data_IF_330564135010
#
_entry.id   IF_330564135010
#
_cell.length_a   1.000
_cell.length_b   1.000
_cell.length_c   1.000
_cell.angle_alpha   90.00
_cell.angle_beta   90.00
_cell.angle_gamma   90.00
#
_symmetry.space_group_name_H-M   'P 1'
#
loop_
_entity.id
_entity.type
_entity.pdbx_description
1 polymer ?
#
# COMPACT_ATOMS: atom_id res chain seq x y z
N UNK A 1 66.30 -27.40 -29.57
CA UNK A 1 65.63 -26.62 -28.44
C UNK A 1 65.25 -25.36 -28.16
N UNK A 2 65.06 -24.30 -29.43
CA UNK A 2 64.23 -23.16 -29.62
C UNK A 2 62.91 -23.31 -30.01
N UNK A 3 63.00 -24.43 -30.45
CA UNK A 3 61.10 -24.41 -30.87
C UNK A 3 60.56 -24.98 -29.47
N UNK A 4 60.67 -25.41 -28.86
CA UNK A 4 60.37 -25.86 -27.39
C UNK A 4 59.88 -24.47 -26.19
N UNK A 5 60.85 -24.04 -26.29
CA UNK A 5 60.59 -22.80 -25.28
C UNK A 5 59.58 -21.73 -26.29
N UNK A 6 59.07 -21.67 -27.35
CA UNK A 6 58.19 -20.43 -28.20
C UNK A 6 56.92 -21.50 -28.01
N UNK A 7 56.93 -22.84 -28.29
CA UNK A 7 55.10 -23.16 -27.83
C UNK A 7 55.04 -23.28 -26.23
N UNK A 8 56.41 -23.16 -25.32
CA UNK A 8 55.22 -23.06 -23.94
C UNK A 8 55.50 -21.43 -23.56
N UNK A 9 56.04 -20.73 -24.39
CA UNK A 9 55.60 -19.17 -24.00
C UNK A 9 54.11 -18.86 -24.97
N UNK A 10 53.89 -19.75 -26.08
CA UNK A 10 52.51 -19.31 -26.24
C UNK A 10 51.44 -20.04 -25.56
N UNK A 11 51.47 -21.26 -24.85
CA UNK A 11 50.56 -21.82 -24.59
C UNK A 11 50.16 -21.26 -22.98
N UNK A 12 51.58 -20.63 -22.36
CA UNK A 12 51.03 -19.60 -20.91
C UNK A 12 50.55 -18.54 -20.94
N UNK A 13 50.64 -17.31 -22.99
CA UNK A 13 50.18 -16.20 -22.85
C UNK A 13 48.03 -16.72 -23.47
N UNK A 14 48.04 -18.11 -23.79
CA UNK A 14 46.85 -18.47 -24.60
C UNK A 14 45.96 -18.64 -23.19
N UNK A 15 46.67 -19.42 -22.12
CA UNK A 15 45.88 -19.82 -21.06
C UNK A 15 45.79 -18.59 -20.29
N UNK A 16 46.63 -17.11 -20.24
CA UNK A 16 46.59 -15.92 -19.23
C UNK A 16 45.32 -15.02 -20.21
N UNK A 17 45.17 -15.53 -21.31
CA UNK A 17 43.97 -14.33 -21.81
C UNK A 17 42.79 -15.32 -21.87
N UNK A 18 42.43 -16.35 -21.98
CA UNK A 18 41.38 -17.18 -21.26
C UNK A 18 40.95 -16.71 -20.34
N UNK A 19 41.60 -16.81 -19.37
CA UNK A 19 41.76 -16.50 -17.58
C UNK A 19 41.00 -15.36 -17.59
N UNK A 20 41.66 -14.49 -17.93
CA UNK A 20 40.83 -12.84 -17.93
C UNK A 20 39.69 -12.80 -18.42
N UNK A 21 39.42 -13.23 -20.18
CA UNK A 21 38.29 -12.68 -20.37
C UNK A 21 37.39 -13.76 -19.71
N UNK A 22 37.77 -14.87 -19.11
CA UNK A 22 36.95 -15.27 -18.06
C UNK A 22 36.42 -14.67 -16.95
N UNK A 23 37.44 -14.73 -16.25
CA UNK A 23 36.81 -13.38 -14.87
C UNK A 23 36.17 -12.04 -15.39
N UNK A 24 36.39 -11.67 -16.75
CA UNK A 24 36.03 -10.77 -16.43
C UNK A 24 34.01 -11.08 -16.83
N UNK A 25 33.77 -12.00 -17.52
CA UNK A 25 32.75 -12.27 -17.95
C UNK A 25 32.07 -12.96 -17.15
N UNK A 26 32.60 -13.51 -15.84
CA UNK A 26 32.04 -13.90 -14.76
C UNK A 26 31.55 -12.53 -13.82
N UNK A 27 32.71 -11.55 -13.93
CA UNK A 27 32.27 -10.30 -12.68
C UNK A 27 30.82 -9.54 -13.56
N UNK A 28 31.03 -9.58 -14.84
CA UNK A 28 29.79 -8.92 -15.73
C UNK A 28 28.24 -9.57 -15.39
N UNK A 29 28.26 -11.53 -15.50
CA UNK A 29 27.67 -11.88 -14.83
C UNK A 29 27.19 -11.59 -13.49
N UNK A 30 27.95 -12.14 -12.47
CA UNK A 30 27.76 -11.25 -10.87
C UNK A 30 27.55 -9.79 -10.91
N UNK A 31 27.65 -9.03 -11.42
CA UNK A 31 27.03 -7.27 -11.75
C UNK A 31 25.82 -7.06 -12.25
N UNK A 32 25.40 -8.19 -13.23
CA UNK A 32 24.00 -8.35 -13.24
C UNK A 32 22.68 -8.96 -12.76
N UNK A 33 23.58 -10.11 -11.92
CA UNK A 33 23.07 -10.72 -11.27
C UNK A 33 22.83 -9.33 -9.99
N UNK A 34 23.48 -9.26 -9.00
CA UNK A 34 23.00 -8.09 -8.11
C UNK A 34 22.70 -7.07 -8.69
N UNK A 35 22.29 -6.48 -9.85
CA UNK A 35 21.52 -5.63 -9.88
C UNK A 35 20.15 -6.02 -10.07
N UNK A 36 20.23 -7.15 -10.97
CA UNK A 36 18.96 -7.87 -10.98
C UNK A 36 17.85 -8.32 -9.98
N UNK A 37 18.87 -8.72 -8.81
CA UNK A 37 18.61 -9.03 -7.33
C UNK A 37 17.93 -7.91 -6.62
N UNK A 38 19.02 -6.07 -6.99
CA UNK A 38 18.33 -5.10 -5.81
C UNK A 38 17.22 -4.80 -6.63
N UNK A 39 17.26 -4.93 -8.20
CA UNK A 39 15.80 -4.41 -8.28
C UNK A 39 14.53 -5.18 -8.04
N UNK A 40 14.98 -6.67 -7.99
CA UNK A 40 13.57 -7.10 -7.07
C UNK A 40 13.74 -6.94 -5.93
N UNK A 41 14.59 -6.53 -4.71
CA UNK A 41 14.59 -6.40 -3.63
C UNK A 41 13.86 -4.97 -3.62
N UNK A 42 14.25 -3.64 -3.91
CA UNK A 42 13.29 -2.16 -4.04
C UNK A 42 11.79 -3.10 -4.54
N UNK A 43 11.73 -3.90 -5.49
CA UNK A 43 10.61 -4.18 -5.84
C UNK A 43 9.25 -4.93 -5.00
N UNK A 44 9.89 -5.55 -3.95
CA UNK A 44 8.85 -6.42 -2.74
C UNK A 44 8.50 -5.58 -2.15
N UNK A 45 7.38 -5.82 -2.25
CA UNK A 45 6.22 -4.98 -0.92
C UNK A 45 6.37 -5.49 0.04
N UNK A 46 6.70 -6.71 0.53
CA UNK A 46 6.60 -7.03 1.90
C UNK A 46 7.02 -6.38 3.39
N UNK A 47 8.49 -5.77 2.83
CA UNK A 47 9.08 -5.43 4.46
C UNK A 47 8.40 -4.05 4.42
N UNK A 48 7.56 -3.46 3.29
CA UNK A 48 6.56 -2.25 3.99
C UNK A 48 5.18 -2.63 4.35
N UNK A 49 4.67 -3.64 3.53
CA UNK A 49 3.21 -4.28 4.40
C UNK A 49 3.38 -4.79 5.75
N UNK A 50 4.43 -5.64 5.88
CA UNK A 50 4.88 -6.17 7.40
C UNK A 50 5.19 -4.97 8.10
N UNK A 51 5.72 -3.72 8.04
CA UNK A 51 6.13 -2.59 8.76
C UNK A 51 4.70 -1.88 9.01
N UNK A 52 3.96 -1.80 8.20
CA UNK A 52 2.23 -1.06 8.48
C UNK A 52 1.56 -1.97 8.74
N UNK A 53 1.61 -3.60 9.02
CA UNK A 53 0.77 -4.10 9.66
C UNK A 53 0.78 -4.02 11.18
N UNK A 54 2.59 -4.10 11.41
CA UNK A 54 2.95 -4.00 13.23
C UNK A 54 2.35 -2.84 13.43
N UNK A 55 2.30 -1.62 12.67
CA UNK A 55 1.91 -0.48 13.21
C UNK A 55 0.55 -0.23 13.63
N UNK A 56 -0.37 -0.81 12.58
CA UNK A 56 -1.32 -0.74 12.82
C UNK A 56 -2.24 -1.69 13.68
N UNK A 57 -1.30 -2.33 14.32
CA UNK A 57 -2.08 -3.43 15.53
C UNK A 57 -2.13 -2.42 16.29
N UNK A 58 -3.57 -2.25 17.43
CA UNK A 58 -4.01 -1.59 18.51
C UNK A 58 -5.36 -0.99 18.42
N UNK A 59 -5.74 -0.48 19.08
CA UNK A 59 -7.04 0.54 19.17
C UNK A 59 -6.95 1.93 18.58
N UNK A 60 -7.40 2.85 17.72
CA UNK A 60 -8.03 3.24 17.29
C UNK A 60 -9.25 4.34 17.49
N UNK A 61 -8.82 5.33 18.22
CA UNK A 61 -10.18 6.28 18.43
C UNK A 61 -10.78 7.39 17.15
N UNK A 62 -11.55 7.43 16.39
CA UNK A 62 -12.05 8.44 15.58
C UNK A 62 -11.57 9.96 15.92
N UNK A 63 -11.35 10.45 14.92
CA UNK A 63 -11.24 11.92 15.67
C UNK A 63 -11.74 12.98 14.44
N UNK A 64 -11.07 12.62 12.81
CA UNK A 64 -11.83 13.71 12.39
C UNK A 64 -12.18 13.21 10.58
N UNK A 65 -13.31 13.77 9.64
CA UNK A 65 -13.65 13.27 8.59
C UNK A 65 -13.58 14.77 7.49
N UNK A 66 -12.88 14.60 6.55
CA UNK A 66 -12.66 15.03 5.56
C UNK A 66 -12.94 14.58 4.06
N UNK A 67 -13.27 15.24 3.20
CA UNK A 67 -13.05 14.87 2.24
C UNK A 67 -12.05 15.92 1.56
N UNK A 68 -11.42 15.22 0.50
CA UNK A 68 -10.10 15.42 0.00
C UNK A 68 -10.35 16.31 -1.25
N UNK A 69 -9.35 17.84 -1.32
CA UNK A 69 -9.58 19.29 -1.82
C UNK A 69 -9.75 18.43 -3.74
N UNK A 70 -10.50 19.07 -4.54
CA UNK A 70 -10.78 18.67 -5.86
C UNK A 70 -12.13 19.51 -6.50
N UNK A 71 -12.19 19.65 -7.53
CA UNK A 71 -13.51 20.87 -8.08
C UNK A 71 -14.73 20.03 -7.05
N UNK A 72 -15.30 20.95 -6.53
CA UNK A 72 -16.53 20.29 -5.69
C UNK A 72 -17.60 20.45 -6.87
N UNK A 73 -18.14 19.27 -6.89
CA UNK A 73 -19.44 18.98 -7.43
C UNK A 73 -20.07 19.20 -5.95
N UNK A 74 -21.76 19.43 -6.55
CA UNK A 74 -22.29 19.64 -5.58
C UNK A 74 -23.00 18.40 -4.51
N UNK A 75 -22.92 17.41 -5.34
CA UNK A 75 -22.33 16.12 -4.73
C UNK A 75 -21.40 15.80 -3.37
N UNK A 76 -20.52 16.72 -4.26
CA UNK A 76 -19.09 16.29 -2.78
C UNK A 76 -19.41 17.09 -1.55
N UNK A 77 -19.75 18.11 -1.94
CA UNK A 77 -20.93 19.82 -0.80
C UNK A 77 -21.84 18.74 0.56
N UNK A 78 -23.04 17.80 -0.59
CA UNK A 78 -23.82 17.05 0.10
C UNK A 78 -22.98 16.46 1.24
N UNK A 79 -22.48 15.28 0.36
CA UNK A 79 -21.05 14.46 1.17
C UNK A 79 -20.66 14.84 2.60
N UNK A 80 -20.34 16.35 2.21
CA UNK A 80 -19.32 17.01 3.32
C UNK A 80 -20.64 17.41 4.24
N UNK A 81 -21.32 17.29 4.11
CA UNK A 81 -22.86 17.83 5.01
C UNK A 81 -23.19 17.01 6.02
N UNK A 82 -23.62 15.88 4.89
CA UNK A 82 -23.52 14.41 5.50
C UNK A 82 -22.17 14.03 6.59
N UNK A 83 -21.38 13.91 5.90
CA UNK A 83 -19.93 13.64 6.76
C UNK A 83 -19.79 14.52 8.51
N UNK A 84 -20.65 15.29 8.33
CA UNK A 84 -20.20 16.51 9.34
C UNK A 84 -21.51 16.19 10.17
N UNK A 85 -22.65 15.60 9.99
CA UNK A 85 -24.10 15.38 10.60
C UNK A 85 -23.68 13.46 11.35
N UNK A 86 -22.83 13.29 10.83
CA UNK A 86 -22.72 11.46 11.31
C UNK A 86 -22.89 11.24 12.82
N UNK A 87 -21.98 12.48 13.55
CA UNK A 87 -21.58 11.92 15.53
C UNK A 87 -21.30 10.54 15.34
N UNK A 88 -19.56 10.49 14.75
CA UNK A 88 -18.84 9.25 15.11
C UNK A 88 -18.07 9.55 16.14
N UNK A 89 -18.74 10.11 17.59
CA UNK A 89 -17.74 10.92 18.59
C UNK A 89 -17.37 9.06 19.22
N UNK A 90 -18.30 7.86 19.83
CA UNK A 90 -17.78 6.47 20.13
C UNK A 90 -17.19 5.92 18.86
N UNK A 91 -16.88 6.42 17.96
CA UNK A 91 -16.09 5.42 16.86
C UNK A 91 -14.90 4.92 17.27
N UNK A 92 -15.06 3.63 17.41
CA UNK A 92 -13.65 2.78 17.56
C UNK A 92 -13.16 1.85 16.79
N UNK A 93 -12.15 1.65 16.35
CA UNK A 93 -11.80 0.19 15.80
C UNK A 93 -10.42 -0.25 16.53
N UNK A 94 -10.39 -1.68 16.54
CA UNK A 94 -9.29 -2.45 17.00
C UNK A 94 -8.85 -3.58 15.73
N UNK A 95 -7.53 -3.11 15.51
CA UNK A 95 -6.85 -4.34 14.98
C UNK A 95 -5.74 -5.29 15.40
N UNK A 96 -6.02 -6.38 15.07
CA UNK A 96 -5.40 -7.60 16.24
C UNK A 96 -5.07 -8.44 15.47
N UNK A 97 -4.22 -9.31 16.43
CA UNK A 97 -3.77 -10.48 15.78
C UNK A 97 -4.18 -11.68 16.52
N UNK A 98 -5.54 -12.68 16.28
CA UNK A 98 -5.83 -13.32 17.07
C UNK A 98 -4.95 -14.56 16.30
N UNK A 99 -4.46 -15.73 17.52
CA UNK A 99 -4.11 -16.68 17.77
C UNK A 99 -2.44 -16.17 17.09
N UNK A 100 -1.82 -15.06 16.97
CA UNK A 100 -0.82 -14.85 16.39
C UNK A 100 -0.41 -15.02 15.06
N UNK A 101 -1.82 -15.69 14.18
CA UNK A 101 -1.67 -15.78 13.32
C UNK A 101 -3.00 -15.21 12.23
N UNK A 102 -3.99 -15.14 12.65
CA UNK A 102 -5.11 -14.45 11.85
C UNK A 102 -5.40 -12.78 12.11
N UNK A 103 -5.11 -11.72 11.43
CA UNK A 103 -5.07 -10.65 10.89
C UNK A 103 -6.75 -10.45 11.09
N UNK A 104 -7.18 -9.64 12.48
CA UNK A 104 -8.88 -9.44 12.88
C UNK A 104 -8.77 -7.52 13.07
N UNK A 105 -10.12 -7.33 12.69
CA UNK A 105 -10.42 -6.12 13.36
C UNK A 105 -12.02 -6.03 13.84
N UNK A 106 -12.11 -5.31 14.90
CA UNK A 106 -13.43 -5.13 15.30
C UNK A 106 -13.43 -3.58 15.19
N UNK A 107 -14.84 -3.32 15.06
CA UNK A 107 -14.84 -1.58 15.08
C UNK A 107 -16.18 -1.71 15.75
N UNK A 108 -16.34 -0.29 16.91
CA UNK A 108 -17.58 -0.03 17.45
C UNK A 108 -17.60 1.26 17.58
N UNK A 109 -19.00 1.14 17.55
CA UNK A 109 -19.26 2.68 17.52
C UNK A 109 -21.29 2.76 18.26
N UNK A 110 -20.92 3.25 19.52
CA UNK A 110 -22.57 3.60 20.27
C UNK A 110 -22.48 1.98 20.29
N UNK A 111 -23.91 1.41 20.02
CA UNK A 111 -24.54 -0.18 19.89
C UNK A 111 -24.26 -0.90 18.89
N UNK A 112 -23.37 -0.22 17.47
CA UNK A 112 -23.21 -0.63 16.35
C UNK A 112 -21.76 -1.12 16.57
N UNK A 113 -21.76 -2.52 16.40
CA UNK A 113 -20.45 -3.39 15.72
C UNK A 113 -20.02 -4.13 14.69
N UNK A 114 -19.05 -4.02 14.31
CA UNK A 114 -18.83 -4.42 12.62
C UNK A 114 -16.78 -5.40 13.27
N UNK A 115 -17.20 -6.78 12.33
CA UNK A 115 -15.94 -7.48 12.70
C UNK A 115 -15.43 -8.11 11.14
N UNK A 116 -13.98 -8.92 11.32
CA UNK A 116 -13.40 -9.17 10.11
C UNK A 116 -11.99 -9.56 10.21
N UNK A 117 -11.39 -9.65 9.02
CA UNK A 117 -10.28 -9.64 9.04
C UNK A 117 -9.52 -8.90 8.13
N UNK A 118 -8.19 -8.18 8.19
CA UNK A 118 -7.54 -7.36 7.06
C UNK A 118 -6.04 -7.86 6.51
N UNK A 119 -5.76 -7.00 5.32
CA UNK A 119 -4.44 -7.53 4.99
C UNK A 119 -4.12 -5.69 4.54
N UNK A 120 -3.22 -5.45 4.63
CA UNK A 120 -1.95 -4.41 4.13
C UNK A 120 -1.50 -5.34 3.00
N UNK A 121 -2.03 -4.76 1.73
CA UNK A 121 -1.51 -4.80 0.48
C UNK A 121 -0.69 -3.58 -0.46
N UNK A 122 -0.10 -4.17 -1.11
CA UNK A 122 0.81 -2.46 -1.79
C UNK A 122 0.78 -2.78 -3.29
N UNK A 123 0.48 -1.71 -3.87
CA UNK A 123 0.17 -1.34 -5.78
C UNK A 123 0.86 -0.74 -5.92
N UNK A 124 1.68 -0.83 -7.16
CA UNK A 124 2.66 -0.42 -7.63
C UNK A 124 1.80 0.09 -8.96
N UNK A 125 2.32 1.91 -8.54
CA UNK A 125 1.45 3.39 -9.68
C UNK A 125 2.79 4.10 -10.44
N UNK A 126 3.50 3.70 -11.47
CA UNK A 126 4.52 3.70 -11.90
C UNK A 126 5.33 2.95 -11.25
N UNK A 127 6.66 4.59 -10.72
CA UNK A 127 7.76 3.66 -9.83
C UNK A 127 7.15 3.89 -8.37
N UNK A 128 5.95 3.93 -8.04
CA UNK A 128 5.93 4.57 -6.45
C UNK A 128 4.71 3.40 -6.06
N UNK A 129 5.12 2.76 -4.82
CA UNK A 129 4.26 1.50 -4.27
C UNK A 129 3.56 2.08 -2.89
N UNK A 130 2.02 2.25 -3.56
CA UNK A 130 0.87 3.05 -2.84
C UNK A 130 0.66 1.69 -1.62
N UNK A 131 0.74 1.53 -0.28
CA UNK A 131 -0.07 0.64 0.22
C UNK A 131 -1.94 0.81 0.50
N UNK A 132 -2.55 -0.25 0.62
CA UNK A 132 -3.84 -0.29 1.00
C UNK A 132 -4.59 -1.27 2.26
N UNK A 133 -5.24 -0.44 2.62
CA UNK A 133 -5.71 -1.50 3.92
C UNK A 133 -6.88 -1.97 2.85
N UNK A 134 -7.00 -3.95 3.01
CA UNK A 134 -7.81 -4.36 2.70
C UNK A 134 -8.78 -5.49 3.58
N UNK A 135 -10.18 -5.12 3.85
CA UNK A 135 -10.95 -5.49 5.02
C UNK A 135 -11.89 -6.99 3.80
N UNK A 136 -11.82 -7.76 4.90
CA UNK A 136 -12.75 -8.98 4.46
C UNK A 136 -13.96 -9.03 6.01
N UNK A 137 -15.04 -8.83 5.75
CA UNK A 137 -16.24 -8.50 6.72
C UNK A 137 -16.78 -9.82 6.94
N UNK A 138 -17.16 -9.74 8.27
CA UNK A 138 -17.21 -11.37 8.90
C UNK A 138 -19.11 -11.10 9.17
N UNK A 139 -19.13 -9.68 9.93
CA UNK A 139 -20.15 -8.89 10.71
C UNK A 139 -20.83 -8.14 10.48
N UNK A 140 -21.92 -7.32 10.55
CA UNK A 140 -22.54 -5.63 10.61
C UNK A 140 -22.30 -5.41 9.25
N UNK A 141 -22.44 -4.02 9.43
CA UNK A 141 -22.13 -3.18 8.19
C UNK A 141 -21.03 -3.40 7.30
N UNK A 142 -20.79 -3.07 6.40
CA UNK A 142 -19.31 -2.86 5.29
C UNK A 142 -18.39 -2.02 5.58
N UNK A 143 -17.00 -1.79 5.93
CA UNK A 143 -16.62 -1.28 6.82
C UNK A 143 -16.18 0.11 6.44
N UNK A 144 -16.28 0.36 5.46
CA UNK A 144 -16.38 1.77 4.46
C UNK A 144 -17.53 2.81 4.95
N UNK A 145 -18.38 2.08 4.85
CA UNK A 145 -20.21 2.55 5.73
C UNK A 145 -19.98 2.90 6.85
N UNK A 146 -19.53 1.53 7.82
CA UNK A 146 -19.09 1.93 8.87
C UNK A 146 -18.28 3.19 9.45
N UNK A 147 -17.23 3.39 8.63
CA UNK A 147 -16.61 4.62 9.33
C UNK A 147 -17.35 5.92 8.77
N UNK A 148 -17.82 5.84 7.74
CA UNK A 148 -18.06 6.95 7.32
C UNK A 148 -19.34 7.55 7.24
N UNK A 149 -20.73 6.28 7.54
CA UNK A 149 -22.31 6.39 7.82
C UNK A 149 -22.73 7.37 6.51
N UNK A 150 -21.93 6.87 5.23
CA UNK A 150 -22.35 7.73 4.13
C UNK A 150 -22.79 6.25 3.37
N UNK A 151 -23.90 6.16 3.02
CA UNK A 151 -24.73 4.71 2.27
C UNK A 151 -23.72 4.29 0.50
N UNK A 152 -24.07 3.20 0.29
CA UNK A 152 -23.49 2.70 -0.20
C UNK A 152 -23.90 3.68 -1.88
N UNK A 153 -24.99 4.18 -2.15
CA UNK A 153 -25.86 4.66 -3.32
C UNK A 153 -25.27 6.31 -3.72
N UNK A 154 -23.70 6.84 -2.75
CA UNK A 154 -23.93 8.46 -3.49
C UNK A 154 -22.27 7.74 -4.26
N UNK A 155 -22.23 6.80 -4.87
CA UNK A 155 -20.43 6.15 -5.51
C UNK A 155 -20.82 5.23 -6.53
N UNK A 156 -21.77 5.75 -7.77
CA UNK A 156 -21.71 4.69 -9.34
C UNK A 156 -21.53 5.94 -10.06
N UNK A 157 -20.56 5.93 -10.87
CA UNK A 157 -19.61 5.75 -11.58
C UNK A 157 -18.86 6.93 -12.19
N UNK A 158 -17.06 6.75 -12.37
CA UNK A 158 -16.61 7.49 -13.04
C UNK A 158 -17.20 7.20 -14.51
N UNK A 159 -17.28 8.80 -14.95
CA UNK A 159 -17.80 8.82 -16.29
C UNK A 159 -16.41 8.56 -17.41
N UNK A 160 -15.59 8.04 -17.07
CA UNK A 160 -14.33 8.23 -17.33
C UNK A 160 -12.74 6.91 -17.75
N UNK A 161 -13.07 6.88 -18.63
CA UNK A 161 -11.93 4.96 -18.89
C UNK A 161 -10.54 5.63 -18.43
N UNK A 162 -10.34 6.72 -18.13
CA UNK A 162 -8.70 6.70 -17.78
C UNK A 162 -8.10 6.58 -16.33
N UNK A 163 -9.36 6.08 -15.40
CA UNK A 163 -9.75 6.01 -13.88
C UNK A 163 -10.00 4.41 -13.25
N UNK A 164 -8.90 4.27 -12.82
CA UNK A 164 -9.09 2.90 -12.34
C UNK A 164 -9.33 2.80 -10.66
N UNK A 165 -10.94 1.89 -10.53
CA UNK A 165 -11.56 2.16 -9.43
C UNK A 165 -10.44 0.97 -8.65
N UNK A 166 -10.59 1.84 -7.55
CA UNK A 166 -10.05 0.96 -6.61
C UNK A 166 -11.23 -0.07 -6.02
N UNK A 167 -10.88 -0.90 -5.68
CA UNK A 167 -12.19 -1.78 -5.49
C UNK A 167 -13.12 -1.17 -3.86
N UNK A 168 -13.83 -1.70 -3.73
CA UNK A 168 -14.78 -0.64 -2.52
C UNK A 168 -14.27 -1.42 -0.98
N UNK A 169 -13.35 -3.00 -0.96
CA UNK A 169 -12.59 -2.91 0.22
C UNK A 169 -11.20 -2.49 0.23
N UNK A 170 -10.82 -1.74 -0.60
CA UNK A 170 -9.42 -1.39 -0.67
C UNK A 170 -9.55 0.19 -0.16
N UNK A 171 -8.74 0.30 0.97
CA UNK A 171 -8.87 1.93 1.42
C UNK A 171 -7.01 2.33 1.51
N UNK A 172 -6.68 3.89 0.86
CA UNK A 172 -5.47 3.95 1.11
C UNK A 172 -5.15 4.27 2.68
N UNK A 173 -4.14 3.70 2.95
CA UNK A 173 -3.56 3.73 4.42
C UNK A 173 -2.41 4.48 4.85
N UNK A 174 -2.11 5.22 5.66
CA UNK A 174 -1.55 6.18 6.20
C UNK A 174 -1.48 5.64 7.79
N UNK A 175 -0.23 5.34 8.58
CA UNK A 175 -0.36 4.71 9.72
C UNK A 175 1.70 5.24 10.29
N UNK A 176 1.11 6.12 11.26
CA UNK A 176 2.19 6.53 12.46
C UNK A 176 2.13 5.95 13.62
N UNK A 177 2.92 6.46 14.57
CA UNK A 177 2.97 5.94 16.03
C UNK A 177 2.15 6.48 16.71
N UNK A 178 0.96 7.51 16.58
CA UNK A 178 -0.23 7.81 17.26
C UNK A 178 -1.26 8.08 16.16
N UNK A 179 -0.98 8.08 14.65
CA UNK A 179 -2.16 8.78 13.97
C UNK A 179 -1.75 7.77 12.87
N UNK A 180 -3.26 6.90 12.52
CA UNK A 180 -4.23 6.83 11.27
C UNK A 180 -4.93 7.40 10.64
N UNK A 181 -4.55 7.29 9.07
CA UNK A 181 -5.86 7.81 8.34
C UNK A 181 -5.95 7.25 7.56
N UNK A 182 -7.29 6.46 7.46
CA UNK A 182 -7.65 6.01 5.70
C UNK A 182 -8.22 6.77 4.97
N UNK A 183 -8.19 6.80 3.66
CA UNK A 183 -8.88 7.72 2.47
C UNK A 183 -9.42 6.24 2.15
N UNK A 184 -11.04 6.79 2.17
CA UNK A 184 -12.31 5.61 1.36
C UNK A 184 -12.25 6.54 -0.06
N UNK A 185 -12.73 5.28 -1.43
CA UNK A 185 -13.48 6.10 -2.14
C UNK A 185 -12.62 7.03 -3.10
N UNK A 186 -11.02 7.09 -2.73
CA UNK A 186 -10.69 7.88 -3.58
C UNK A 186 -10.17 7.26 -4.90
N UNK A 187 -9.85 7.69 -6.33
CA UNK A 187 -9.41 7.33 -7.45
C UNK A 187 -8.05 7.86 -7.69
N UNK A 188 -7.39 6.72 -7.82
CA UNK A 188 -5.91 7.16 -8.55
C UNK A 188 -5.94 7.99 -9.65
N UNK A 189 -5.12 9.21 -9.44
CA UNK A 189 -4.94 10.10 -10.68
C UNK A 189 -3.59 10.16 -10.51
N UNK A 190 -3.03 10.66 -12.09
CA UNK A 190 -1.58 10.86 -12.30
C UNK A 190 -1.67 12.48 -12.19
N UNK A 191 -0.88 13.26 -11.63
CA UNK A 191 -0.46 14.49 -11.35
C UNK A 191 1.18 14.62 -11.84
N UNK A 192 0.88 16.29 -11.88
CA UNK A 192 2.49 16.72 -12.27
C UNK A 192 3.65 15.94 -11.24
N UNK A 193 3.08 16.14 -9.94
CA UNK A 193 4.22 14.99 -8.99
C UNK A 193 4.46 13.89 -8.95
N UNK A 194 3.22 12.78 -9.79
CA UNK A 194 3.70 11.81 -9.85
C UNK A 194 2.29 11.20 -9.26
N UNK A 195 2.03 9.76 -9.29
CA UNK A 195 0.74 9.06 -8.62
C UNK A 195 0.13 9.61 -7.52
N UNK A 196 -1.24 10.53 -7.72
CA UNK A 196 -1.73 10.29 -6.17
C UNK A 196 -3.11 9.79 -6.13
N UNK A 197 -3.42 9.83 -4.82
CA UNK A 197 -5.15 9.46 -4.44
C UNK A 197 -5.67 10.72 -4.03
N UNK A 198 -6.48 11.26 -5.20
CA UNK A 198 -7.41 12.60 -5.39
C UNK A 198 -8.94 11.72 -4.73
N UNK A 199 -9.54 12.94 -4.66
CA UNK A 199 -10.88 12.60 -4.23
C UNK A 199 -11.17 11.85 -3.16
N UNK A 200 -12.21 11.59 -2.65
CA UNK A 200 -12.33 10.55 -1.56
C UNK A 200 -12.73 11.36 -0.33
N UNK A 201 -12.93 10.51 0.47
CA UNK A 201 -13.76 10.35 1.94
C UNK A 201 -12.05 10.36 3.16
N UNK A 202 -11.65 11.01 4.19
CA UNK A 202 -10.51 11.04 4.70
C UNK A 202 -10.59 10.56 5.98
N UNK A 203 -10.73 9.54 6.27
CA UNK A 203 -11.06 9.42 8.09
C UNK A 203 -9.54 9.26 8.80
N UNK A 204 -10.08 9.67 9.96
CA UNK A 204 -8.53 10.25 10.94
C UNK A 204 -8.78 9.73 12.25
N UNK A 205 -7.64 8.92 12.55
CA UNK A 205 -7.94 8.14 13.73
C UNK A 205 -6.81 8.93 14.88
N UNK A 206 -6.89 8.62 15.93
CA UNK A 206 -5.56 8.88 17.23
C UNK A 206 -5.55 7.48 17.69
N UNK A 207 -4.50 7.30 18.33
CA UNK A 207 -3.76 5.76 18.86
C UNK A 207 -4.42 6.05 20.73
N UNK A 208 -5.36 5.01 21.20
CA UNK A 208 -5.92 4.68 22.44
C UNK A 208 -4.67 4.40 22.81
N UNK A 209 -3.90 4.88 24.07
CA UNK A 209 -2.86 4.29 24.84
C UNK A 209 -3.14 3.14 25.82
#
# INVERSE_FOLDING_TARGET
MKILTVFSLLLLAFAGCTSAKYQEMQNERDRLRAAHEDVLRKRDPRPMEDDLTQRLLGTWQFVDIAVAEGDLSEELAALKYELNATARQNLTIAFFMDQNVYRRYRGVNGRTEVTGSFKISAERYGDELLPYLRVFRDTGERFPEFISGVPPNVRDTPDDSSKQLVPWNWMGISVTADRLSLTLFGVMELTPNGWAQSRGVRCTFKRVR
#
